data_IF_256614630075
#
_entry.id   IF_256614630075
#
_cell.length_a   1.000
_cell.length_b   1.000
_cell.length_c   1.000
_cell.angle_alpha   90.00
_cell.angle_beta   90.00
_cell.angle_gamma   90.00
#
_symmetry.space_group_name_H-M   'P 1'
#
loop_
_entity.id
_entity.type
_entity.pdbx_description
1 polymer ?
#
# COMPACT_ATOMS: atom_id res chain seq x y z
N UNK A 1 25.99 -17.84 8.39
CA UNK A 1 26.42 -16.12 9.00
C UNK A 1 26.01 -15.48 7.64
N UNK A 2 25.04 -15.03 7.26
CA UNK A 2 24.71 -13.96 5.92
C UNK A 2 24.33 -12.78 7.05
N UNK A 3 25.31 -11.94 6.75
CA UNK A 3 25.27 -10.59 7.31
C UNK A 3 24.34 -9.81 6.84
N UNK A 4 23.14 -9.32 7.91
CA UNK A 4 22.36 -8.32 7.52
C UNK A 4 23.19 -7.10 6.79
N UNK A 5 22.87 -6.70 5.78
CA UNK A 5 23.59 -5.34 5.03
C UNK A 5 22.22 -4.28 4.99
N UNK A 6 21.95 -3.44 6.16
CA UNK A 6 20.54 -2.48 6.09
C UNK A 6 20.96 -1.92 4.62
N UNK A 7 20.36 -2.27 3.55
CA UNK A 7 20.47 -1.71 2.18
C UNK A 7 20.05 -0.27 2.70
N UNK A 8 20.49 0.68 2.55
CA UNK A 8 20.60 2.32 2.63
C UNK A 8 19.55 2.48 0.87
N UNK A 9 18.88 3.05 1.51
CA UNK A 9 17.81 3.61 0.86
C UNK A 9 18.43 4.35 -0.43
N UNK A 10 18.92 4.61 -1.34
CA UNK A 10 18.66 5.27 -2.05
C UNK A 10 17.41 5.35 -3.07
N UNK A 11 16.83 6.28 -3.00
CA UNK A 11 15.22 6.50 -3.82
C UNK A 11 15.93 7.42 -4.86
N UNK A 12 16.19 6.15 -5.93
CA UNK A 12 15.89 6.81 -7.42
C UNK A 12 14.57 6.91 -8.04
N UNK A 13 14.40 7.67 -8.18
CA UNK A 13 13.29 8.31 -7.89
C UNK A 13 12.89 7.56 -9.63
N UNK A 14 11.49 6.93 -10.09
CA UNK A 14 10.92 6.42 -11.39
C UNK A 14 11.39 4.74 -11.16
N UNK A 15 12.20 4.23 -10.10
CA UNK A 15 12.51 2.59 -10.21
C UNK A 15 11.47 1.96 -9.16
N UNK A 16 11.12 0.83 -9.89
CA UNK A 16 10.28 -0.23 -8.95
C UNK A 16 11.67 -1.36 -8.61
N UNK A 17 11.65 -1.69 -7.33
CA UNK A 17 12.30 -2.86 -7.28
C UNK A 17 11.56 -4.31 -6.95
N UNK A 18 11.63 -5.25 -7.64
CA UNK A 18 10.45 -6.16 -7.75
C UNK A 18 11.26 -7.93 -7.40
N UNK A 19 10.94 -8.17 -6.22
CA UNK A 19 11.29 -9.83 -6.34
C UNK A 19 10.53 -10.84 -6.97
N UNK A 20 11.57 -11.58 -7.95
CA UNK A 20 11.06 -12.54 -9.10
C UNK A 20 10.60 -13.89 -7.83
N UNK A 21 9.19 -14.76 -8.71
CA UNK A 21 9.35 -15.68 -7.96
C UNK A 21 8.42 -17.03 -8.43
N UNK A 22 7.86 -18.05 -8.94
CA UNK A 22 7.53 -19.03 -9.45
C UNK A 22 6.69 -19.46 -8.51
N UNK A 23 4.81 -19.94 -8.93
CA UNK A 23 3.87 -21.01 -8.27
C UNK A 23 3.82 -22.48 -8.36
N UNK A 24 5.21 -22.56 -9.19
CA UNK A 24 5.25 -24.03 -9.29
C UNK A 24 4.35 -24.35 -10.81
N UNK A 25 4.80 -23.07 -11.32
CA UNK A 25 4.30 -23.37 -12.82
C UNK A 25 5.22 -22.63 -13.96
N UNK A 26 4.91 -22.31 -14.77
CA UNK A 26 6.59 -21.91 -16.01
C UNK A 26 5.93 -20.48 -16.08
N UNK A 27 5.41 -19.52 -15.48
CA UNK A 27 4.76 -18.69 -15.31
C UNK A 27 5.65 -17.59 -14.04
N UNK A 28 6.07 -16.42 -13.80
CA UNK A 28 6.84 -15.39 -13.32
C UNK A 28 6.00 -14.63 -12.80
N UNK A 29 6.01 -14.38 -11.33
CA UNK A 29 5.34 -13.54 -10.77
C UNK A 29 6.12 -12.40 -10.06
N UNK A 30 5.66 -11.41 -9.25
CA UNK A 30 6.29 -10.50 -8.97
C UNK A 30 5.95 -9.67 -8.21
N UNK A 31 6.92 -9.32 -6.44
CA UNK A 31 5.95 -8.81 -5.55
C UNK A 31 7.07 -7.55 -5.24
N UNK A 32 7.08 -6.32 -4.65
CA UNK A 32 7.37 -5.32 -4.76
C UNK A 32 7.80 -5.33 -3.48
N UNK A 33 9.67 -5.15 -3.13
CA UNK A 33 10.30 -5.62 -2.42
C UNK A 33 10.23 -4.94 -0.67
N UNK A 34 9.74 -3.69 -0.95
CA UNK A 34 9.21 -3.33 0.02
C UNK A 34 8.26 -3.83 0.64
N UNK A 35 7.49 -4.40 0.38
CA UNK A 35 6.24 -5.64 0.86
C UNK A 35 6.58 -6.62 1.68
N UNK A 36 8.01 -6.61 1.23
CA UNK A 36 8.90 -8.11 2.08
C UNK A 36 9.79 -7.98 3.34
N UNK A 37 9.18 -8.15 4.05
CA UNK A 37 10.43 -8.51 5.29
C UNK A 37 11.20 -9.17 5.17
N UNK A 38 11.15 -10.52 5.23
CA UNK A 38 12.24 -11.64 4.39
C UNK A 38 11.49 -12.73 3.43
N UNK A 39 12.60 -13.26 3.31
CA UNK A 39 12.32 -14.88 2.40
C UNK A 39 13.15 -15.74 3.26
N UNK A 40 12.09 -16.94 3.72
CA UNK A 40 12.60 -18.16 4.04
C UNK A 40 12.59 -19.47 3.76
N UNK A 41 12.58 -20.34 4.41
CA UNK A 41 12.81 -22.07 4.14
C UNK A 41 10.88 -22.27 4.59
N UNK A 42 10.45 -22.93 3.79
CA UNK A 42 8.77 -23.42 3.86
C UNK A 42 9.44 -24.40 5.49
N UNK A 43 8.73 -24.05 6.75
CA UNK A 43 9.13 -24.99 7.77
C UNK A 43 7.37 -25.97 7.83
N UNK A 44 7.53 -26.55 8.85
CA UNK A 44 6.30 -27.45 9.29
C UNK A 44 5.10 -26.87 9.36
N UNK A 45 4.06 -26.03 8.70
CA UNK A 45 2.87 -25.69 8.84
C UNK A 45 1.98 -26.85 9.63
N UNK A 46 1.00 -26.02 10.47
CA UNK A 46 0.30 -26.30 11.52
C UNK A 46 -1.12 -25.84 11.01
N UNK A 47 -1.70 -27.07 10.55
CA UNK A 47 -3.36 -27.05 10.49
C UNK A 47 -3.96 -26.25 11.25
N UNK A 48 -4.90 -25.61 10.91
CA UNK A 48 -6.13 -24.77 11.37
C UNK A 48 -7.53 -24.93 11.24
N UNK A 49 -8.07 -25.61 12.36
CA UNK A 49 -9.25 -25.64 12.34
C UNK A 49 -10.09 -24.66 11.53
N UNK A 50 -11.45 -25.42 10.41
CA UNK A 50 -11.73 -24.14 10.07
C UNK A 50 -11.10 -22.94 9.47
N UNK A 51 -10.01 -23.03 8.80
CA UNK A 51 -9.59 -21.96 8.57
C UNK A 51 -9.69 -21.63 6.61
N UNK A 52 -9.85 -20.68 6.26
CA UNK A 52 -10.59 -20.60 4.83
C UNK A 52 -9.58 -20.78 3.55
N UNK A 53 -10.20 -20.74 2.58
CA UNK A 53 -9.65 -21.42 1.46
C UNK A 53 -8.70 -20.42 0.64
N UNK A 54 -7.57 -21.42 0.11
CA UNK A 54 -6.24 -19.96 0.31
C UNK A 54 -5.30 -19.88 1.12
N UNK A 55 -5.54 -20.39 2.76
CA UNK A 55 -4.95 -20.19 4.43
C UNK A 55 -4.60 -22.21 4.45
N UNK A 56 -3.33 -22.16 4.16
CA UNK A 56 -2.23 -23.38 4.59
C UNK A 56 -2.57 -23.79 5.84
N UNK A 57 -2.43 -23.12 6.74
CA UNK A 57 -2.16 -22.94 8.58
C UNK A 57 -1.44 -22.11 8.82
N UNK A 58 -0.73 -22.42 10.04
CA UNK A 58 0.30 -21.10 10.71
C UNK A 58 1.56 -21.75 10.91
N UNK A 59 2.76 -21.40 10.85
CA UNK A 59 3.81 -21.32 11.19
C UNK A 59 4.42 -20.55 12.93
N UNK A 60 5.30 -20.71 13.00
CA UNK A 60 6.03 -20.27 14.32
C UNK A 60 7.07 -19.57 13.77
N UNK A 61 7.33 -18.32 13.50
CA UNK A 61 8.73 -17.81 13.25
C UNK A 61 8.93 -16.46 14.42
N UNK A 62 10.49 -16.81 14.75
CA UNK A 62 10.97 -16.21 16.29
C UNK A 62 9.98 -15.73 17.13
N UNK A 63 8.75 -16.52 17.34
CA UNK A 63 8.03 -16.75 18.64
C UNK A 63 6.98 -15.72 18.14
N UNK A 64 6.31 -15.33 16.83
CA UNK A 64 5.64 -15.03 16.46
C UNK A 64 4.41 -16.11 15.42
N UNK A 65 3.73 -16.19 15.74
CA UNK A 65 2.85 -17.29 15.02
C UNK A 65 2.11 -16.32 13.97
N UNK A 66 2.10 -16.54 12.81
CA UNK A 66 1.85 -16.12 10.85
C UNK A 66 0.73 -17.29 10.56
N UNK A 67 0.07 -16.37 9.79
CA UNK A 67 -0.76 -17.25 9.07
C UNK A 67 0.27 -17.75 7.80
N UNK A 68 0.40 -18.64 7.32
CA UNK A 68 0.71 -19.59 5.85
C UNK A 68 -0.33 -19.28 4.66
N UNK A 69 -0.34 -18.40 3.71
CA UNK A 69 -1.78 -18.73 2.48
C UNK A 69 -0.36 -19.19 1.55
N UNK A 70 -1.42 -20.26 0.93
CA UNK A 70 -0.64 -20.80 -0.67
C UNK A 70 -1.47 -19.39 -1.50
N UNK A 71 -0.09 -19.07 -2.42
CA UNK A 71 -0.14 -18.03 -3.08
C UNK A 71 -0.92 -18.30 -4.34
N UNK A 72 -0.54 -19.61 -4.57
CA UNK A 72 -1.33 -20.11 -5.64
C UNK A 72 -2.44 -20.54 -5.83
N UNK A 73 -3.01 -21.26 -5.02
CA UNK A 73 -4.73 -21.17 -4.54
C UNK A 73 -5.26 -20.22 -4.41
N UNK A 74 -4.80 -19.16 -3.42
CA UNK A 74 -5.46 -18.12 -3.10
C UNK A 74 -5.66 -17.12 -4.63
N UNK A 75 -4.92 -16.95 -5.57
CA UNK A 75 -5.41 -16.19 -6.83
C UNK A 75 -5.79 -17.32 -7.54
N UNK A 76 -6.24 -18.46 -7.02
CA UNK A 76 -6.98 -19.32 -8.16
C UNK A 76 -6.29 -20.35 -9.21
N UNK A 77 -4.61 -19.99 -9.04
CA UNK A 77 -4.06 -20.67 -9.56
C UNK A 77 -3.47 -22.14 -9.10
N UNK A 78 -3.70 -23.30 -9.38
CA UNK A 78 -3.71 -24.41 -8.49
C UNK A 78 -2.32 -24.81 -8.66
N UNK A 79 -1.20 -24.91 -7.77
CA UNK A 79 0.26 -25.13 -7.87
C UNK A 79 0.54 -26.50 -8.41
N UNK A 80 1.19 -26.62 -9.60
CA UNK A 80 1.69 -28.07 -10.08
C UNK A 80 3.00 -28.70 -9.29
N UNK A 81 3.51 -27.89 -8.61
CA UNK A 81 4.46 -28.26 -7.56
C UNK A 81 4.35 -27.15 -6.17
N UNK A 82 4.65 -28.54 -5.00
CA UNK A 82 4.55 -27.81 -3.62
C UNK A 82 5.27 -26.75 -3.42
N UNK A 83 4.76 -25.86 -2.83
CA UNK A 83 5.58 -24.52 -2.25
C UNK A 83 6.89 -25.23 -1.08
N UNK A 84 7.99 -24.36 -1.34
CA UNK A 84 9.26 -24.57 -0.55
C UNK A 84 9.73 -23.44 -0.08
N UNK A 85 9.23 -22.28 -0.51
CA UNK A 85 9.88 -21.16 0.26
C UNK A 85 8.90 -20.34 1.13
N UNK A 86 9.07 -19.45 1.80
CA UNK A 86 7.99 -18.52 2.43
C UNK A 86 8.49 -17.35 2.30
N UNK A 87 7.71 -16.38 1.30
CA UNK A 87 7.88 -14.68 1.76
C UNK A 87 6.88 -14.22 2.62
N UNK A 88 7.64 -13.50 3.83
CA UNK A 88 7.40 -12.98 4.97
C UNK A 88 6.73 -11.73 4.83
N UNK A 89 5.63 -10.93 4.68
CA UNK A 89 4.98 -9.64 4.50
C UNK A 89 4.49 -9.28 5.04
N UNK A 90 4.51 -7.98 5.84
CA UNK A 90 3.86 -7.25 6.82
C UNK A 90 3.49 -6.04 6.48
N UNK A 91 1.63 -5.96 6.30
CA UNK A 91 1.02 -5.06 6.01
C UNK A 91 -0.12 -5.03 7.04
N UNK A 92 -0.52 -4.10 7.23
CA UNK A 92 -1.74 -3.40 7.72
C UNK A 92 -1.54 -3.90 9.13
N UNK A 93 -0.39 -3.97 9.94
CA UNK A 93 -0.20 -4.52 11.52
C UNK A 93 -0.03 -6.28 11.62
N UNK A 94 -0.29 -6.85 10.19
CA UNK A 94 0.12 -8.16 9.72
C UNK A 94 1.20 -8.62 9.98
N UNK A 95 1.56 -9.83 10.08
CA UNK A 95 2.75 -10.16 9.11
C UNK A 95 2.12 -12.08 8.90
N UNK A 96 2.00 -11.98 7.50
CA UNK A 96 1.66 -13.00 6.85
C UNK A 96 2.98 -13.76 5.86
N UNK A 97 2.62 -15.16 5.96
CA UNK A 97 3.82 -15.93 4.97
C UNK A 97 2.79 -16.38 3.88
N UNK A 98 3.58 -15.27 2.77
CA UNK A 98 3.15 -16.37 1.54
C UNK A 98 3.91 -17.58 1.23
N UNK A 99 3.56 -18.70 0.98
CA UNK A 99 4.01 -19.75 0.46
C UNK A 99 3.84 -19.73 -1.45
N UNK A 100 5.33 -19.64 -1.72
CA UNK A 100 5.98 -20.19 -3.12
C UNK A 100 6.89 -21.11 -3.47
N UNK A 101 6.56 -21.84 -4.83
CA UNK A 101 7.36 -22.90 -5.13
C UNK A 101 8.96 -22.26 -5.38
N UNK A 102 9.74 -21.87 -5.68
CA UNK A 102 10.80 -21.01 -5.94
C UNK A 102 10.83 -19.42 -5.72
N UNK A 103 11.87 -18.98 -5.21
CA UNK A 103 11.85 -17.54 -5.20
C UNK A 103 13.57 -16.93 -6.37
N UNK A 104 13.68 -16.37 -6.83
CA UNK A 104 14.70 -16.63 -8.12
C UNK A 104 15.12 -14.86 -7.67
N UNK A 105 15.29 -14.24 -7.96
CA UNK A 105 16.32 -12.50 -7.95
C UNK A 105 15.07 -11.82 -7.96
N UNK A 106 16.13 -10.24 -7.05
CA UNK A 106 15.48 -8.94 -7.16
C UNK A 106 15.63 -8.29 -8.33
N UNK A 107 14.95 -7.96 -9.38
CA UNK A 107 15.17 -7.24 -10.31
C UNK A 107 14.79 -5.49 -10.56
N UNK A 108 15.25 -4.55 -11.24
CA UNK A 108 15.23 -3.04 -10.67
C UNK A 108 14.20 -3.13 -12.54
N UNK A 109 13.47 -2.58 -12.35
CA UNK A 109 12.84 -1.68 -13.50
C UNK A 109 12.26 -0.56 -13.39
N UNK A 110 12.23 0.50 -14.70
CA UNK A 110 11.09 1.69 -14.81
C UNK A 110 10.32 1.63 -14.52
N UNK A 111 9.31 2.34 -13.36
CA UNK A 111 7.83 2.19 -13.35
C UNK A 111 7.27 2.94 -14.73
N UNK A 112 7.65 3.42 -15.95
CA UNK A 112 7.07 3.50 -17.38
C UNK A 112 6.91 2.04 -17.88
N UNK A 113 7.52 0.97 -17.73
CA UNK A 113 7.66 -0.35 -17.88
C UNK A 113 7.04 -0.92 -17.31
N UNK A 114 6.19 -0.83 -16.20
CA UNK A 114 5.05 -1.45 -15.60
C UNK A 114 3.51 -0.99 -16.16
N UNK A 115 2.59 -2.37 -16.97
CA UNK A 115 1.85 -1.74 -17.65
C UNK A 115 0.76 -2.43 -16.74
N UNK A 116 -0.73 -1.55 -16.34
CA UNK A 116 -1.74 -2.12 -16.29
C UNK A 116 -2.46 -3.34 -16.72
N UNK A 117 -2.51 -4.21 -15.85
CA UNK A 117 -3.32 -5.32 -15.68
C UNK A 117 -4.41 -5.26 -17.03
N UNK A 118 -4.99 -5.94 -18.33
CA UNK A 118 -5.56 -5.81 -18.48
C UNK A 118 -7.67 -6.07 -18.25
N UNK A 119 -8.56 -5.86 -19.38
CA UNK A 119 -9.48 -5.83 -18.42
C UNK A 119 -10.09 -7.34 -17.84
N UNK A 120 -9.42 -8.40 -18.72
CA UNK A 120 -9.65 -9.70 -18.32
C UNK A 120 -8.73 -10.37 -17.66
N UNK A 121 -8.01 -9.78 -16.74
CA UNK A 121 -7.13 -10.07 -15.74
C UNK A 121 -8.16 -10.03 -14.36
N UNK A 122 -9.03 -10.66 -14.13
CA UNK A 122 -9.33 -11.34 -13.36
C UNK A 122 -10.55 -10.10 -12.37
N UNK A 123 -11.45 -11.15 -12.45
CA UNK A 123 -12.72 -10.83 -10.80
C UNK A 123 -11.94 -10.70 -9.30
N UNK A 124 -10.54 -11.37 -9.52
CA UNK A 124 -9.64 -11.37 -8.33
C UNK A 124 -8.97 -10.15 -8.22
N UNK A 125 -8.71 -9.23 -8.88
CA UNK A 125 -8.02 -7.95 -8.15
C UNK A 125 -6.34 -8.44 -7.86
N UNK A 126 -6.11 -9.79 -8.22
CA UNK A 126 -4.93 -9.79 -7.36
C UNK A 126 -3.97 -9.10 -8.30
N UNK A 127 -3.50 -9.00 -9.33
CA UNK A 127 -2.71 -8.23 -10.06
C UNK A 127 -2.89 -6.55 -10.18
N UNK A 128 -1.70 -5.84 -9.95
CA UNK A 128 -1.42 -4.51 -10.19
C UNK A 128 -0.84 -4.02 -11.36
N UNK A 129 -0.10 -4.68 -11.71
CA UNK A 129 0.59 -4.22 -13.49
C UNK A 129 1.47 -5.81 -13.71
N UNK A 130 2.06 -5.50 -14.89
CA UNK A 130 2.54 -6.78 -15.74
C UNK A 130 4.11 -5.33 -15.97
N UNK A 131 4.78 -6.77 -16.14
CA UNK A 131 6.27 -6.02 -16.74
C UNK A 131 6.65 -7.13 -17.58
N UNK A 132 7.38 -7.14 -18.92
CA UNK A 132 8.23 -7.72 -20.16
C UNK A 132 9.55 -7.85 -19.64
N UNK A 133 10.32 -9.09 -19.13
CA UNK A 133 12.15 -8.78 -19.03
C UNK A 133 12.69 -8.78 -20.16
N UNK A 134 13.45 -8.75 -19.76
CA UNK A 134 14.85 -8.56 -21.32
C UNK A 134 14.50 -9.79 -22.12
N UNK A 135 14.52 -10.95 -21.74
CA UNK A 135 14.65 -12.24 -22.24
C UNK A 135 12.94 -12.61 -22.44
N UNK A 136 12.43 -11.38 -22.75
CA UNK A 136 10.87 -12.17 -23.50
C UNK A 136 9.59 -12.52 -22.41
N UNK A 137 10.27 -13.05 -21.41
CA UNK A 137 9.24 -13.29 -20.13
C UNK A 137 8.18 -12.04 -20.04
N UNK A 138 6.92 -12.39 -19.35
CA UNK A 138 6.06 -11.76 -18.42
C UNK A 138 6.08 -12.05 -17.45
N UNK A 139 6.45 -10.78 -16.26
CA UNK A 139 5.90 -10.90 -14.89
C UNK A 139 4.71 -10.03 -14.48
N UNK A 140 3.92 -11.18 -13.83
CA UNK A 140 2.95 -10.77 -13.43
C UNK A 140 3.18 -10.39 -12.21
N UNK A 141 2.76 -8.96 -11.63
CA UNK A 141 3.04 -8.40 -10.39
C UNK A 141 1.46 -8.50 -9.65
N UNK A 142 1.80 -8.81 -8.34
CA UNK A 142 0.59 -9.48 -7.07
C UNK A 142 0.44 -8.35 -6.70
N UNK A 143 -0.87 -8.10 -6.00
CA UNK A 143 -0.96 -7.01 -5.25
C UNK A 143 -1.46 -8.04 -3.69
N UNK A 144 -0.40 -8.63 -3.37
CA UNK A 144 -0.66 -9.49 -2.04
C UNK A 144 -1.20 -8.85 -1.03
N UNK A 145 -1.60 -7.47 -0.92
CA UNK A 145 -2.43 -6.94 -0.05
C UNK A 145 -4.40 -7.33 0.03
N UNK A 146 -4.31 -7.23 -1.68
CA UNK A 146 -5.46 -7.31 -1.90
C UNK A 146 -5.88 -9.07 -1.78
N UNK A 147 -4.98 -10.02 -2.29
CA UNK A 147 -5.31 -11.16 -2.41
C UNK A 147 -5.42 -11.50 -0.31
N UNK A 148 -4.61 -10.82 0.67
CA UNK A 148 -4.55 -11.22 1.72
C UNK A 148 -5.92 -11.19 2.41
N UNK A 149 -6.50 -9.75 1.91
CA UNK A 149 -8.14 -9.11 2.33
C UNK A 149 -8.77 -10.07 2.06
N UNK A 150 -8.59 -11.02 1.04
CA UNK A 150 -10.03 -12.10 0.22
C UNK A 150 -9.85 -13.00 1.17
N UNK A 151 -8.76 -13.84 1.48
CA UNK A 151 -8.32 -14.73 2.01
C UNK A 151 -8.67 -14.59 3.87
N UNK A 152 -8.33 -13.46 4.43
CA UNK A 152 -8.12 -13.47 5.76
C UNK A 152 -8.48 -11.62 5.48
N UNK A 153 -10.25 -11.61 5.74
CA UNK A 153 -10.62 -10.44 5.98
C UNK A 153 -10.23 -9.80 7.57
N UNK A 154 -10.18 -8.46 6.92
CA UNK A 154 -10.46 -7.60 8.75
C UNK A 154 -11.88 -7.84 9.02
N UNK A 155 -11.89 -8.29 10.20
CA UNK A 155 -13.28 -8.44 11.19
C UNK A 155 -13.69 -6.64 10.78
N UNK A 156 -14.83 -6.25 10.97
CA UNK A 156 -15.11 -5.06 11.18
C UNK A 156 -14.43 -4.15 12.27
N UNK A 157 -13.53 -3.43 11.91
CA UNK A 157 -12.67 -2.60 12.58
C UNK A 157 -13.39 -1.63 13.59
N UNK A 158 -12.73 -1.26 14.42
CA UNK A 158 -13.46 -0.22 15.73
C UNK A 158 -14.40 0.83 14.95
N UNK A 159 -14.86 1.26 16.42
CA UNK A 159 -15.90 2.12 15.88
C UNK A 159 -15.08 3.63 15.48
N UNK A 160 -15.66 4.38 14.65
CA UNK A 160 -15.33 5.33 13.88
C UNK A 160 -16.02 6.24 14.74
N UNK A 161 -15.11 6.99 15.50
CA UNK A 161 -15.53 7.93 16.50
C UNK A 161 -17.00 9.31 15.31
N UNK A 162 -18.27 9.27 15.84
CA UNK A 162 -18.95 10.22 15.12
C UNK A 162 -18.39 11.76 15.01
N UNK A 163 -17.96 11.97 14.19
CA UNK A 163 -18.13 13.50 14.44
C UNK A 163 -18.86 14.43 13.16
N UNK A 164 -19.26 15.44 13.81
CA UNK A 164 -19.84 16.30 13.25
C UNK A 164 -20.13 17.27 12.51
N UNK A 165 -19.00 16.99 11.16
CA UNK A 165 -18.35 17.84 10.21
C UNK A 165 -18.76 17.93 9.21
N UNK A 166 -19.41 19.19 8.96
CA UNK A 166 -19.74 19.88 7.60
C UNK A 166 -18.61 20.46 7.18
N UNK A 167 -18.35 19.55 5.98
CA UNK A 167 -17.02 20.60 5.34
C UNK A 167 -17.87 20.28 3.54
N UNK A 168 -18.06 20.83 2.98
CA UNK A 168 -18.33 21.06 1.55
C UNK A 168 -17.24 20.70 0.46
N UNK A 169 -15.73 21.10 0.78
CA UNK A 169 -14.85 20.95 0.07
C UNK A 169 -14.52 18.82 0.41
N UNK A 170 -13.94 18.41 -0.86
CA UNK A 170 -13.77 16.97 -0.74
C UNK A 170 -12.15 16.60 0.03
N UNK A 171 -11.87 15.75 0.84
CA UNK A 171 -11.06 15.25 1.19
C UNK A 171 -10.54 14.35 0.07
N UNK A 172 -8.88 14.71 -0.35
CA UNK A 172 -8.05 14.23 -1.55
C UNK A 172 -7.10 13.20 -0.59
N UNK A 173 -6.84 12.39 -1.45
CA UNK A 173 -6.27 11.30 -0.65
C UNK A 173 -5.27 10.21 -1.77
N UNK A 174 -3.98 9.91 -1.17
CA UNK A 174 -3.32 9.00 -2.68
C UNK A 174 -2.77 7.94 -2.13
N UNK A 175 -2.68 6.98 -2.22
CA UNK A 175 -2.24 5.64 -1.81
C UNK A 175 -1.79 4.52 -3.41
N UNK A 176 -0.71 3.59 -3.44
CA UNK A 176 -1.07 2.92 -4.53
C UNK A 176 -1.77 1.54 -4.24
N UNK A 177 -2.19 1.18 -3.33
CA UNK A 177 -2.88 0.15 -2.81
C UNK A 177 -4.61 0.43 -2.74
N UNK A 178 -5.10 -0.86 -3.80
CA UNK A 178 -6.68 -0.54 -3.69
C UNK A 178 -7.24 -0.57 -2.47
N UNK A 179 -6.49 -1.65 -1.69
CA UNK A 179 -7.57 -1.93 -0.25
C UNK A 179 -7.56 -0.80 0.60
N UNK A 180 -6.05 -0.24 0.61
CA UNK A 180 -5.79 1.21 0.96
C UNK A 180 -6.65 2.19 0.56
N UNK A 181 -7.32 2.29 -0.12
CA UNK A 181 -8.37 3.33 -1.05
C UNK A 181 -9.55 2.73 -0.23
N UNK A 182 -9.84 1.67 -0.38
CA UNK A 182 -11.38 0.89 0.08
C UNK A 182 -11.12 1.58 0.77
N UNK A 183 -10.34 1.11 2.08
CA UNK A 183 -10.39 1.34 3.69
C UNK A 183 -10.68 2.57 3.30
N UNK A 184 -10.11 3.89 3.31
CA UNK A 184 -9.77 5.32 3.29
C UNK A 184 -11.27 5.58 2.77
N UNK A 185 -12.01 5.12 1.35
CA UNK A 185 -13.13 5.60 1.62
C UNK A 185 -14.13 5.28 2.21
N UNK A 186 -14.16 4.20 2.92
CA UNK A 186 -15.09 3.72 4.13
C UNK A 186 -15.36 4.69 5.30
N UNK A 187 -14.25 5.29 5.37
CA UNK A 187 -14.17 5.80 6.68
C UNK A 187 -14.47 7.12 6.30
N UNK A 188 -14.09 7.97 5.03
CA UNK A 188 -14.14 9.16 5.06
C UNK A 188 -16.13 9.10 4.67
N UNK A 189 -16.45 8.15 3.97
CA UNK A 189 -17.99 7.71 3.88
C UNK A 189 -18.80 7.79 4.84
N UNK A 190 -18.11 7.21 5.84
CA UNK A 190 -18.63 7.17 7.74
C UNK A 190 -18.65 8.31 8.23
N UNK A 191 -17.75 8.98 7.62
CA UNK A 191 -17.60 10.57 7.97
C UNK A 191 -18.61 11.82 7.27
N UNK A 192 -19.12 11.20 6.11
CA UNK A 192 -20.11 12.01 5.50
C UNK A 192 -19.10 12.54 5.00
N UNK A 193 -17.79 12.83 4.60
CA UNK A 193 -17.18 13.95 4.04
C UNK A 193 -16.89 13.08 2.22
N UNK A 194 -17.28 14.20 1.19
CA UNK A 194 -16.77 13.72 0.55
C UNK A 194 -14.89 13.58 -0.10
N UNK A 195 -14.95 13.16 -1.06
CA UNK A 195 -13.49 12.51 -1.33
C UNK A 195 -13.40 12.55 -2.73
N UNK A 196 -11.86 12.57 -3.11
CA UNK A 196 -11.29 12.32 -4.97
C UNK A 196 -10.15 11.34 -4.41
N UNK A 197 -9.33 11.25 -5.34
CA UNK A 197 -8.22 10.21 -5.11
C UNK A 197 -7.17 9.75 -6.62
N UNK A 198 -6.22 9.30 -5.96
CA UNK A 198 -4.83 9.17 -7.18
C UNK A 198 -4.39 7.87 -6.43
N UNK A 199 -3.92 7.32 -7.30
CA UNK A 199 -3.29 6.27 -7.42
C UNK A 199 -1.28 5.98 -7.37
N UNK A 200 -0.85 7.31 -7.74
CA UNK A 200 0.32 7.43 -7.33
C UNK A 200 1.05 9.09 -6.70
N UNK A 201 2.06 9.40 -6.70
CA UNK A 201 2.48 10.70 -6.50
C UNK A 201 2.43 11.58 -7.42
N UNK A 202 2.65 11.28 -8.49
CA UNK A 202 2.26 12.14 -9.89
C UNK A 202 0.94 12.49 -10.08
N UNK A 203 0.14 11.56 -10.13
CA UNK A 203 -1.02 11.62 -10.69
C UNK A 203 -1.84 12.90 -9.66
N UNK A 204 -1.23 12.39 -8.46
CA UNK A 204 -1.86 12.74 -7.22
C UNK A 204 -1.76 14.86 -7.48
N UNK A 205 -0.27 14.34 -8.09
CA UNK A 205 0.14 15.97 -8.06
C UNK A 205 -1.11 16.99 -9.61
N UNK A 206 -0.82 15.99 -10.41
CA UNK A 206 -1.92 16.87 -11.56
C UNK A 206 -3.24 17.14 -11.00
N UNK A 207 -3.98 15.70 -10.44
CA UNK A 207 -5.19 16.37 -9.97
C UNK A 207 -5.13 17.40 -9.02
N UNK A 208 -4.45 17.47 -7.87
CA UNK A 208 -4.69 18.69 -7.25
C UNK A 208 -4.39 20.03 -7.83
N UNK A 209 -3.43 20.41 -8.62
CA UNK A 209 -2.96 21.34 -9.55
C UNK A 209 -4.41 21.91 -10.22
N UNK A 210 -4.71 20.58 -10.85
CA UNK A 210 -6.08 20.85 -11.70
C UNK A 210 -7.22 21.49 -10.80
N UNK A 211 -7.32 20.82 -9.95
CA UNK A 211 -8.79 21.27 -8.89
C UNK A 211 -7.94 22.94 -8.18
N UNK A 212 -7.56 23.43 -8.52
CA UNK A 212 -6.79 24.97 -7.76
C UNK A 212 -6.81 25.22 -9.03
N UNK A 213 -6.77 24.59 -10.44
CA UNK A 213 -6.45 25.74 -11.89
C UNK A 213 -7.07 27.47 -11.45
N UNK A 214 -6.39 28.35 -11.74
CA UNK A 214 -7.26 29.68 -11.65
C UNK A 214 -7.04 30.42 -10.16
N UNK A 215 -6.73 29.35 -9.34
CA UNK A 215 -7.17 29.73 -8.07
C UNK A 215 -5.51 30.14 -7.58
N UNK A 216 -5.79 31.69 -6.99
CA UNK A 216 -4.22 32.59 -6.69
C UNK A 216 -4.63 32.20 -4.72
N UNK A 217 -5.32 32.38 -4.12
CA UNK A 217 -5.50 32.52 -2.81
C UNK A 217 -5.65 31.59 -1.96
N UNK A 218 -4.69 31.23 -1.49
CA UNK A 218 -4.53 29.64 -0.23
C UNK A 218 -5.76 29.65 0.42
N UNK A 219 -6.92 30.62 0.90
CA UNK A 219 -7.80 30.54 1.15
C UNK A 219 -8.87 29.45 0.18
N UNK A 220 -9.25 29.78 -0.74
CA UNK A 220 -10.09 29.73 -1.44
C UNK A 220 -9.66 27.75 -2.21
N UNK A 221 -8.08 27.56 -1.88
CA UNK A 221 -7.81 26.07 -2.25
C UNK A 221 -8.72 25.50 -0.98
N UNK A 222 -8.65 25.54 0.71
CA UNK A 222 -9.64 25.22 0.62
C UNK A 222 -10.98 24.95 0.98
N UNK A 223 -11.50 25.60 -0.41
CA UNK A 223 -12.88 25.83 -0.57
C UNK A 223 -12.72 24.32 -2.14
N UNK A 224 -12.00 24.03 -2.36
CA UNK A 224 -11.70 22.62 -3.32
C UNK A 224 -11.09 21.70 -2.86
N UNK A 225 -10.02 21.13 -1.63
CA UNK A 225 -9.18 20.76 -1.20
C UNK A 225 -9.15 21.09 0.43
N UNK A 226 -9.91 20.57 1.22
CA UNK A 226 -10.27 20.28 2.97
C UNK A 226 -9.14 19.71 3.39
N UNK A 227 -7.90 18.69 2.99
CA UNK A 227 -7.13 17.89 3.60
C UNK A 227 -6.66 16.77 2.58
N UNK A 228 -5.46 16.70 2.70
CA UNK A 228 -4.58 15.71 1.39
C UNK A 228 -4.13 15.03 2.39
N UNK A 229 -4.35 13.54 2.20
CA UNK A 229 -4.08 12.10 2.78
C UNK A 229 -3.05 11.78 1.91
N UNK A 230 -1.97 11.29 2.39
CA UNK A 230 -1.00 10.96 1.24
C UNK A 230 -0.04 9.79 2.42
N UNK A 231 0.00 8.67 1.19
CA UNK A 231 0.73 7.20 1.56
C UNK A 231 2.11 7.59 1.39
N UNK A 232 3.75 7.39 2.58
CA UNK A 232 4.28 7.35 2.37
C UNK A 232 4.94 6.78 1.04
N UNK A 233 4.62 5.59 1.10
CA UNK A 233 5.41 4.51 0.07
C UNK A 233 4.46 4.09 -0.95
N UNK A 234 5.13 4.87 -1.79
CA UNK A 234 3.90 5.25 -3.22
C UNK A 234 5.29 5.25 -4.64
N UNK A 235 4.87 4.43 -5.75
CA UNK A 235 5.52 4.09 -7.13
C UNK A 235 5.62 5.51 -7.74
N UNK A 236 6.92 5.71 -8.53
CA UNK A 236 7.01 7.47 -9.18
C UNK A 236 7.38 8.46 -8.13
N UNK A 237 6.66 8.42 -7.35
CA UNK A 237 6.58 10.05 -6.40
C UNK A 237 6.03 9.68 -4.82
N UNK A 238 7.21 9.31 -4.00
CA UNK A 238 6.72 9.29 -3.09
C UNK A 238 6.22 10.08 -1.50
N UNK A 239 5.37 9.73 -1.07
CA UNK A 239 4.72 10.73 0.12
C UNK A 239 5.08 12.32 0.63
N UNK A 240 6.46 11.62 0.93
CA UNK A 240 7.31 13.09 1.48
C UNK A 240 7.59 13.81 -0.15
N UNK A 241 8.38 13.74 -0.51
CA UNK A 241 8.25 14.51 -2.08
C UNK A 241 7.11 15.14 -2.48
N UNK A 242 6.01 14.46 -2.53
CA UNK A 242 4.66 15.07 -3.64
C UNK A 242 4.49 16.32 -1.76
N UNK A 243 4.54 15.77 -0.62
CA UNK A 243 4.37 16.73 0.30
C UNK A 243 5.20 18.07 0.65
N UNK A 244 6.48 17.67 -0.11
CA UNK A 244 7.36 18.95 -0.16
C UNK A 244 7.05 20.09 -1.20
N UNK A 245 6.42 19.12 -2.15
CA UNK A 245 6.20 19.82 -3.64
C UNK A 245 4.54 20.71 -3.15
N UNK A 246 3.37 19.91 -2.41
CA UNK A 246 2.53 20.59 -2.21
C UNK A 246 3.09 21.63 -1.47
N UNK A 247 4.08 22.09 -0.03
CA UNK A 247 4.55 22.85 0.35
C UNK A 247 5.11 24.01 -0.19
N UNK A 248 6.04 23.23 -1.28
CA UNK A 248 6.44 24.54 -2.49
C UNK A 248 5.56 25.43 -2.82
N UNK A 249 4.31 25.68 -3.13
CA UNK A 249 3.35 25.61 -3.65
C UNK A 249 2.33 26.72 -2.24
N UNK A 250 2.70 27.92 -2.67
CA UNK A 250 2.20 29.06 -1.29
C UNK A 250 0.41 28.69 -1.24
N UNK A 251 -0.08 28.10 -2.66
CA UNK A 251 -1.48 27.80 -2.76
C UNK A 251 -2.19 26.67 -2.07
N UNK A 252 -1.35 25.91 -1.45
CA UNK A 252 -1.55 24.76 -0.37
C UNK A 252 -0.68 24.86 0.57
N UNK A 253 -0.56 25.56 1.12
CA UNK A 253 0.70 26.16 2.60
C UNK A 253 -0.28 25.71 4.02
N UNK A 254 -1.96 26.09 3.44
CA UNK A 254 -2.28 25.99 4.53
C UNK A 254 -3.51 25.09 4.64
N UNK A 255 -3.11 24.28 3.96
CA UNK A 255 -4.29 22.72 3.38
C UNK A 255 -3.25 21.45 4.23
N UNK A 256 -4.58 21.24 5.24
CA UNK A 256 -3.81 20.19 6.53
C UNK A 256 -3.01 19.04 5.19
N UNK A 257 -1.85 18.12 5.31
CA UNK A 257 -1.62 16.83 5.32
C UNK A 257 -1.08 16.28 6.15
N UNK A 258 -1.86 14.98 6.15
CA UNK A 258 -1.39 13.87 7.16
C UNK A 258 -1.03 12.25 6.28
N UNK A 259 0.43 12.44 6.50
CA UNK A 259 0.96 11.16 6.08
C UNK A 259 0.55 9.88 6.76
N UNK A 260 0.11 8.67 5.70
CA UNK A 260 -0.99 7.34 6.10
C UNK A 260 0.52 6.18 5.77
N UNK A 261 1.17 5.46 7.00
CA UNK A 261 2.13 4.19 6.19
C UNK A 261 1.63 3.17 6.82
N UNK A 262 2.46 2.56 6.16
CA UNK A 262 2.76 1.40 7.42
C UNK A 262 3.93 1.49 8.27
N UNK A 263 4.19 1.87 7.73
CA UNK A 263 6.34 2.31 8.74
C UNK A 263 5.74 3.08 9.61
N UNK A 264 6.02 2.49 11.00
CA UNK A 264 5.85 3.48 12.54
C UNK A 264 6.76 3.56 12.85
N UNK A 265 7.92 3.75 12.17
CA UNK A 265 9.17 4.06 13.05
C UNK A 265 9.32 5.55 13.50
N UNK A 266 10.44 5.80 14.44
CA UNK A 266 10.34 7.71 15.00
C UNK A 266 11.59 7.97 14.05
N UNK A 267 11.97 7.51 13.20
CA UNK A 267 12.37 8.22 11.88
C UNK A 267 11.71 8.75 10.75
N UNK A 268 10.67 7.36 10.71
CA UNK A 268 9.25 7.16 9.48
C UNK A 268 9.01 9.00 10.03
N UNK A 269 8.05 8.45 10.85
CA UNK A 269 7.40 9.84 11.35
C UNK A 269 8.52 11.31 11.18
N UNK A 270 9.83 11.49 11.54
CA UNK A 270 10.47 12.61 11.56
C UNK A 270 10.77 12.92 10.25
N UNK A 271 10.75 11.74 9.43
CA UNK A 271 11.13 12.66 7.96
C UNK A 271 9.77 13.40 7.31
N UNK A 272 8.50 12.48 7.80
CA UNK A 272 7.62 13.47 7.18
C UNK A 272 7.45 14.57 7.75
N UNK A 273 7.37 14.88 8.88
CA UNK A 273 7.31 16.02 9.71
C UNK A 273 8.23 17.03 8.98
N UNK A 274 9.67 16.91 8.66
CA UNK A 274 10.78 17.57 8.10
C UNK A 274 10.24 17.62 6.65
N UNK A 275 9.06 16.90 6.11
CA UNK A 275 8.45 17.26 4.10
C UNK A 275 7.49 18.43 4.92
N UNK A 276 6.90 18.42 5.61
CA UNK A 276 6.02 19.13 6.15
C UNK A 276 4.31 18.75 6.33
N UNK A 277 4.08 17.39 6.70
CA UNK A 277 2.94 16.93 7.07
C UNK A 277 2.54 17.20 8.55
N UNK A 278 1.16 17.35 8.43
CA UNK A 278 0.50 18.39 9.48
C UNK A 278 0.19 17.20 10.96
N UNK A 279 0.28 15.40 10.96
CA UNK A 279 0.46 14.46 10.98
C UNK A 279 0.16 13.23 10.68
N UNK A 280 1.03 12.44 11.35
CA UNK A 280 1.28 11.04 10.91
C UNK A 280 0.28 10.47 11.18
N UNK A 281 0.12 9.29 10.18
CA UNK A 281 -0.86 8.12 11.01
C UNK A 281 -0.84 6.92 10.53
N UNK A 282 -0.88 5.70 11.76
CA UNK A 282 -0.79 4.18 11.17
C UNK A 282 -1.89 3.99 9.71
N UNK A 283 -1.42 3.21 8.87
CA UNK A 283 -2.23 2.69 7.75
C UNK A 283 -2.94 1.35 8.80
N UNK A 284 -4.58 1.31 8.26
CA UNK A 284 -5.63 0.29 9.05
C UNK A 284 -6.04 1.23 10.09
N UNK A 285 -5.44 1.65 10.44
CA UNK A 285 -6.00 2.49 12.03
C UNK A 285 -7.09 3.51 11.82
N UNK A 286 -8.46 3.11 11.56
CA UNK A 286 -9.54 3.44 11.13
C UNK A 286 -10.24 4.74 11.92
N UNK A 287 -9.72 3.97 13.49
CA UNK A 287 -10.18 5.18 14.55
C UNK A 287 -9.17 6.34 14.89
N UNK A 288 -7.71 5.85 14.75
CA UNK A 288 -7.06 7.10 14.56
C UNK A 288 -6.73 7.77 13.51
N UNK A 289 -7.40 7.35 12.63
CA UNK A 289 -7.25 8.27 10.86
C UNK A 289 -8.60 9.10 11.10
N UNK A 290 -9.81 8.40 11.55
CA UNK A 290 -11.13 9.46 11.48
C UNK A 290 -10.45 10.68 12.69
N UNK A 291 -10.45 10.39 13.84
CA UNK A 291 -9.63 11.14 15.19
C UNK A 291 -9.01 12.77 14.41
N UNK A 292 -7.96 11.95 13.15
CA UNK A 292 -6.46 13.13 12.97
C UNK A 292 -7.27 13.92 11.99
N UNK A 293 -8.21 12.84 10.89
CA UNK A 293 -8.62 14.46 9.74
C UNK A 293 -9.85 15.11 10.98
N UNK A 294 -10.51 14.76 11.53
CA UNK A 294 -11.59 15.24 12.80
C UNK A 294 -11.15 16.47 13.28
N UNK A 295 -9.88 15.97 14.33
CA UNK A 295 -8.85 17.36 14.43
C UNK A 295 -8.62 18.38 13.46
N UNK A 296 -8.04 18.36 12.30
CA UNK A 296 -7.23 19.08 11.23
C UNK A 296 -8.75 19.84 10.27
N UNK A 297 -9.45 19.36 10.95
CA UNK A 297 -10.76 19.86 9.40
C UNK A 297 -11.56 20.86 10.90
N UNK A 298 -11.60 20.26 12.04
CA UNK A 298 -12.11 21.25 13.07
C UNK A 298 -11.15 22.68 13.09
N UNK A 299 -9.98 22.33 12.91
CA UNK A 299 -8.98 23.93 13.13
C UNK A 299 -9.08 24.65 11.73
N UNK A 300 -9.26 24.10 10.94
CA UNK A 300 -9.30 24.78 9.30
C UNK A 300 -10.45 26.00 9.07
#
# INVERSE_FOLDING_TARGET
MVQNTAIAQQNTSGMIEILLFSLGGSEVFGMNVFKIREVTELSQVTQVPGQPAGMNGVISLRGQVLPVMDLGSAIGMGGKESPTKLIISEFASRSVAFAVAEVDKIIRVPWSDVKPPQRYDTEAGALFGVVMLEDGRLVSLLDVESVCQKVLPEEDSDPITDFNISHSAPVFFVDDSLVARRKISEVLDKMGLKHAHAINGIEAQNKLLAMVNGIESASRVKDKVSLVLVDEEMPEMDGCTLTRQLRSDPRFKDVPVIMYSSLTSDENAKRGIEAGVDTYVKKFDAESLSKAIGHLLEKA
#
